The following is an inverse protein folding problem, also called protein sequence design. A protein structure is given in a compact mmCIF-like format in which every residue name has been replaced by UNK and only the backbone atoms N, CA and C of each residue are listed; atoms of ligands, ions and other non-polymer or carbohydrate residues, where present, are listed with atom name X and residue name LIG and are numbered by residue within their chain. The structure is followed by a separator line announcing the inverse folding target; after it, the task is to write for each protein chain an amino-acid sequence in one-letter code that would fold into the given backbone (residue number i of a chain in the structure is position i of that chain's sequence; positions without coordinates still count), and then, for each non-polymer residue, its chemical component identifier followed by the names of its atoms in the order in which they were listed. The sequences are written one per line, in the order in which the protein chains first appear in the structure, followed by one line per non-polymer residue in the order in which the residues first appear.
data_IF_719121597247
#
_entry.id   IF_719121597247
#
_cell.length_a   1.000
_cell.length_b   1.000
_cell.length_c   1.000
_cell.angle_alpha   90.00
_cell.angle_beta   90.00
_cell.angle_gamma   90.00
#
_symmetry.space_group_name_H-M   'P 1'
#
loop_
_entity.id
_entity.type
_entity.pdbx_description
1 polymer ?
#
# COMPACT_ATOMS: atom_id res chain seq x y z
N UNK A 1 -13.95 15.06 12.76
CA UNK A 1 -12.93 14.53 13.22
C UNK A 1 -11.73 15.21 12.88
N UNK A 2 -10.81 15.94 13.39
CA UNK A 2 -10.00 17.07 12.32
C UNK A 2 -8.20 15.78 11.75
N UNK A 3 -8.53 15.28 10.97
CA UNK A 3 -6.83 14.90 10.29
C UNK A 3 -6.08 15.36 10.22
N UNK A 4 -4.87 14.95 11.06
CA UNK A 4 -4.18 15.41 11.35
C UNK A 4 -2.88 15.52 10.10
N UNK A 5 -2.81 14.63 9.00
CA UNK A 5 -1.87 14.43 7.92
C UNK A 5 -3.33 14.72 6.70
N UNK A 6 -2.78 15.55 6.11
CA UNK A 6 -3.29 16.22 4.60
C UNK A 6 -3.28 14.68 3.30
N UNK A 7 -4.23 14.66 3.04
CA UNK A 7 -4.31 13.84 1.27
C UNK A 7 -4.86 14.74 0.29
N UNK A 8 -3.74 15.29 -0.36
CA UNK A 8 -3.62 16.33 -1.20
C UNK A 8 -4.64 15.81 -2.40
N UNK A 9 -5.44 16.69 -3.27
CA UNK A 9 -6.18 16.42 -4.22
C UNK A 9 -5.50 16.00 -5.56
N UNK A 10 -4.46 16.14 -5.90
CA UNK A 10 -3.54 15.63 -6.90
C UNK A 10 -3.42 14.03 -6.64
N UNK A 11 -3.17 14.05 -5.58
CA UNK A 11 -2.68 12.47 -5.28
C UNK A 11 -4.42 11.57 -5.18
N UNK A 12 -5.07 12.21 -4.39
CA UNK A 12 -6.23 11.85 -4.55
C UNK A 12 -6.67 11.06 -5.93
N UNK A 13 -6.64 12.13 -6.60
CA UNK A 13 -6.86 12.28 -8.46
C UNK A 13 -6.02 10.78 -8.90
N UNK A 14 -4.61 10.82 -8.48
CA UNK A 14 -3.93 9.68 -8.97
C UNK A 14 -4.25 8.67 -8.18
N UNK A 15 -4.52 8.05 -7.15
CA UNK A 15 -5.22 6.64 -6.55
C UNK A 15 -6.59 6.48 -7.21
N UNK A 16 -7.46 7.79 -7.90
CA UNK A 16 -8.24 7.37 -8.50
C UNK A 16 -8.19 6.49 -9.65
N UNK A 17 -6.87 7.58 -10.96
CA UNK A 17 -6.31 6.95 -11.78
C UNK A 17 -6.31 5.19 -11.69
N UNK A 18 -5.39 4.82 -10.59
CA UNK A 18 -4.60 3.27 -10.62
C UNK A 18 -5.69 2.83 -10.25
N UNK A 19 -7.23 2.92 -9.64
CA UNK A 19 -7.81 2.05 -8.76
C UNK A 19 -8.88 1.30 -10.17
N UNK A 20 -8.95 2.55 -11.20
CA UNK A 20 -10.09 2.06 -12.27
C UNK A 20 -8.61 1.91 -13.55
N UNK A 21 -7.17 1.36 -13.25
CA UNK A 21 -6.17 1.35 -14.49
C UNK A 21 -7.05 -0.47 -14.60
N UNK A 22 -7.17 -0.85 -16.05
CA UNK A 22 -7.28 -2.17 -16.37
C UNK A 22 -5.95 -2.60 -16.16
N UNK A 23 -6.27 -4.29 -15.68
CA UNK A 23 -4.69 -4.96 -15.27
C UNK A 23 -5.12 -6.15 -16.17
N UNK A 24 -4.14 -6.64 -16.49
CA UNK A 24 -4.38 -8.12 -17.47
C UNK A 24 -3.50 -8.95 -16.91
N UNK A 25 -2.19 -9.08 -16.27
CA UNK A 25 -1.34 -9.41 -16.19
C UNK A 25 -0.36 -8.63 -15.19
N UNK A 26 0.40 -9.26 -13.92
CA UNK A 26 0.79 -8.95 -13.07
C UNK A 26 0.85 -7.79 -11.79
N UNK A 27 1.02 -7.95 -10.56
CA UNK A 27 0.70 -7.07 -9.76
C UNK A 27 1.12 -5.78 -10.08
N UNK A 28 0.13 -4.69 -9.42
CA UNK A 28 0.68 -3.31 -9.82
C UNK A 28 0.76 -2.53 -7.85
N UNK A 29 1.60 -1.72 -7.90
CA UNK A 29 1.96 -1.09 -6.38
C UNK A 29 1.63 0.56 -6.27
N UNK A 30 0.95 1.63 -5.59
CA UNK A 30 0.97 2.51 -5.58
C UNK A 30 1.45 2.78 -4.00
N UNK A 31 2.77 3.81 -4.44
CA UNK A 31 3.84 3.95 -2.94
C UNK A 31 3.42 4.85 -2.55
N UNK A 32 2.97 5.53 -1.25
CA UNK A 32 2.50 6.97 -0.53
C UNK A 32 3.36 6.80 0.96
N UNK A 33 4.18 7.96 1.23
CA UNK A 33 4.59 8.16 2.28
C UNK A 33 3.84 9.33 3.18
N UNK A 34 4.52 9.80 4.25
CA UNK A 34 3.97 11.11 4.87
C UNK A 34 5.34 12.03 4.96
N UNK A 35 4.85 12.91 4.75
CA UNK A 35 5.89 13.99 4.48
C UNK A 35 5.44 15.24 6.37
N UNK A 36 6.69 14.56 6.91
CA UNK A 36 6.65 15.24 8.62
C UNK A 36 6.43 16.62 8.38
N UNK A 37 7.49 17.10 7.61
CA UNK A 37 7.24 18.70 7.62
C UNK A 37 6.37 19.51 7.09
N UNK A 38 5.59 19.02 6.24
CA UNK A 38 4.39 19.78 5.79
C UNK A 38 2.75 18.42 5.78
N UNK A 39 3.29 17.71 6.61
CA UNK A 39 1.90 16.85 7.32
C UNK A 39 1.05 16.47 6.14
N UNK A 40 1.70 16.29 4.88
CA UNK A 40 0.99 15.57 3.53
C UNK A 40 1.79 14.34 3.25
N UNK A 41 -0.17 13.50 2.17
CA UNK A 41 0.52 13.05 1.78
C UNK A 41 1.42 12.77 0.74
N UNK A 42 2.89 11.83 0.03
CA UNK A 42 3.01 12.14 -1.12
C UNK A 42 3.21 10.91 -1.52
N UNK A 43 3.14 10.59 -3.21
CA UNK A 43 3.36 9.79 -3.72
C UNK A 43 4.92 9.33 -3.99
N UNK A 44 5.28 8.16 -3.42
CA UNK A 44 6.57 8.10 -3.76
C UNK A 44 7.01 7.50 -5.01
N UNK A 45 6.09 6.67 -5.70
CA UNK A 45 6.78 5.53 -6.66
C UNK A 45 4.93 5.11 -7.19
N UNK A 46 4.64 4.53 -8.71
CA UNK A 46 3.91 3.86 -9.01
C UNK A 46 4.76 2.74 -9.62
N UNK A 47 4.46 1.17 -9.54
CA UNK A 47 5.22 -0.05 -10.60
C UNK A 47 3.70 -0.67 -10.57
N UNK A 48 4.15 -1.25 -12.31
CA UNK A 48 3.49 -2.03 -13.28
C UNK A 48 3.86 -3.03 -13.35
N UNK A 49 3.08 -4.41 -13.21
CA UNK A 49 3.80 -6.12 -13.45
C UNK A 49 5.35 -5.78 -12.79
N UNK A 50 4.52 -5.83 -11.33
CA UNK A 50 5.94 -5.74 -10.27
C UNK A 50 5.48 -7.04 -9.42
N UNK A 51 6.23 -8.10 -9.34
CA UNK A 51 6.38 -9.48 -7.89
C UNK A 51 6.16 -8.42 -6.75
N UNK A 52 5.96 -9.78 -5.84
CA UNK A 52 5.88 -9.12 -4.61
C UNK A 52 7.40 -8.94 -3.69
N UNK A 53 8.64 -9.42 -4.45
CA UNK A 53 9.79 -9.88 -4.18
C UNK A 53 10.69 -8.38 -4.48
N UNK A 54 10.16 -8.22 -5.72
CA UNK A 54 10.49 -7.06 -6.59
C UNK A 54 10.29 -5.83 -5.25
N UNK A 55 9.12 -5.90 -5.46
CA UNK A 55 8.07 -4.81 -4.45
C UNK A 55 8.84 -5.50 -3.73
N UNK A 56 9.31 -5.68 -2.56
CA UNK A 56 9.87 -5.74 -1.34
C UNK A 56 11.05 -5.19 -0.75
N UNK A 57 12.13 -5.33 -2.39
CA UNK A 57 13.23 -4.64 -2.28
C UNK A 57 13.11 -3.42 -2.41
N UNK A 58 12.06 -2.79 -3.25
CA UNK A 58 12.04 -1.10 -3.81
C UNK A 58 11.33 -0.73 -2.35
N UNK A 59 11.31 -0.99 -1.27
CA UNK A 59 10.69 -0.33 -0.22
C UNK A 59 12.18 -0.41 0.74
N UNK A 60 11.31 0.89 1.81
CA UNK A 60 13.24 0.96 2.68
C UNK A 60 12.61 0.42 3.74
N UNK A 61 13.57 0.28 4.39
CA UNK A 61 13.59 -0.34 5.70
C UNK A 61 13.71 -0.13 6.98
N UNK A 62 13.70 1.21 6.57
CA UNK A 62 13.62 2.22 7.87
C UNK A 62 12.67 3.31 7.91
N UNK A 63 11.31 3.58 7.09
CA UNK A 63 10.39 4.44 7.25
C UNK A 63 9.25 3.67 6.58
N UNK A 64 7.74 3.84 7.40
CA UNK A 64 6.88 3.39 6.73
C UNK A 64 6.00 4.26 5.56
N UNK A 65 5.19 3.21 4.90
CA UNK A 65 4.98 3.27 3.48
C UNK A 65 3.43 2.65 3.54
N UNK A 66 2.24 3.53 2.71
CA UNK A 66 1.15 2.53 2.52
C UNK A 66 1.28 2.57 1.04
N UNK A 67 0.82 1.20 0.99
CA UNK A 67 1.18 0.66 -0.63
C UNK A 67 -0.29 -0.03 -1.16
N UNK A 68 -1.03 0.60 -2.15
CA UNK A 68 -2.33 0.39 -2.48
C UNK A 68 -1.81 -1.02 -3.94
N UNK A 69 -2.04 -1.93 -3.60
CA UNK A 69 -1.82 -3.29 -4.27
C UNK A 69 -2.75 -3.50 -5.37
N UNK A 70 -2.90 -3.48 -6.13
CA UNK A 70 -3.83 -4.21 -7.34
C UNK A 70 -2.89 -6.19 -7.22
N UNK A 71 -2.95 -6.84 -6.86
CA UNK A 71 -2.63 -8.04 -6.41
C UNK A 71 -3.38 -9.18 -7.56
N UNK A 72 -2.28 -9.71 -8.18
CA UNK A 72 -2.87 -10.83 -9.21
C UNK A 72 -3.07 -11.63 -8.35
N UNK A 73 -4.40 -12.08 -8.19
CA UNK A 73 -4.86 -13.35 -7.78
C UNK A 73 -5.16 -14.19 -8.66
N UNK A 74 -4.59 -15.46 -8.82
CA UNK A 74 -5.02 -16.83 -9.37
C UNK A 74 -6.33 -17.57 -8.83
N UNK A 75 -7.02 -17.60 -8.38
CA UNK A 75 -8.06 -18.26 -7.91
C UNK A 75 -8.06 -20.23 -8.80
N UNK A 76 -9.10 -21.06 -8.14
CA UNK A 76 -8.15 -22.33 -7.89
C UNK A 76 -9.47 -22.90 -9.17
N UNK A 77 -10.38 -22.08 -9.20
CA UNK A 77 -11.37 -22.24 -10.53
C UNK A 77 -10.63 -21.77 -12.20
N UNK A 78 -8.96 -21.30 -11.90
CA UNK A 78 -8.40 -20.62 -13.05
C UNK A 78 -8.60 -19.58 -13.33
N UNK A 79 -10.06 -18.90 -12.83
CA UNK A 79 -9.71 -17.42 -12.77
C UNK A 79 -8.97 -16.37 -12.36
N UNK A 80 -8.71 -15.41 -12.82
CA UNK A 80 -7.62 -14.28 -12.21
C UNK A 80 -8.18 -13.02 -12.13
N UNK A 81 -8.02 -12.62 -11.02
CA UNK A 81 -8.89 -11.58 -10.28
C UNK A 81 -7.43 -10.24 -9.79
N UNK A 82 -7.91 -9.04 -10.07
CA UNK A 82 -7.25 -7.92 -9.39
C UNK A 82 -7.45 -7.30 -8.34
N UNK A 83 -7.52 -7.79 -6.77
CA UNK A 83 -8.03 -6.97 -5.63
C UNK A 83 -7.40 -6.19 -5.46
N UNK A 84 -7.69 -5.08 -5.06
CA UNK A 84 -7.25 -4.13 -4.02
C UNK A 84 -6.82 -4.18 -2.75
N UNK A 85 -5.57 -3.81 -2.17
CA UNK A 85 -5.15 -4.57 -1.25
C UNK A 85 -4.54 -2.94 -0.44
N UNK A 86 -4.91 -2.54 0.74
CA UNK A 86 -4.04 -1.53 1.39
C UNK A 86 -2.65 -3.13 2.64
N UNK A 87 -1.51 -2.43 1.88
CA UNK A 87 -0.26 -3.08 2.59
C UNK A 87 -0.26 -1.64 3.70
N UNK A 88 -0.06 -1.91 4.98
CA UNK A 88 0.59 -0.86 5.89
C UNK A 88 2.08 -1.46 6.16
N UNK A 89 3.20 -0.78 5.58
CA UNK A 89 4.48 -0.96 5.46
C UNK A 89 4.82 -0.20 6.80
N UNK A 90 5.79 -0.87 7.92
CA UNK A 90 5.80 -0.96 8.83
C UNK A 90 7.28 -1.27 9.31
N UNK A 91 8.55 -1.31 8.95
CA UNK A 91 9.47 -1.87 9.38
C UNK A 91 9.94 -1.24 10.55
N UNK A 92 11.14 -2.24 11.40
CA UNK A 92 10.94 -1.71 12.39
C UNK A 92 11.86 -0.75 12.86
N UNK A 93 13.22 -0.41 11.94
CA UNK A 93 14.12 0.71 12.02
C UNK A 93 13.37 2.34 11.71
N UNK A 94 12.30 2.48 11.80
CA UNK A 94 10.85 3.18 11.40
C UNK A 94 10.99 4.72 12.46
N UNK A 95 11.02 5.81 12.43
CA UNK A 95 11.55 6.96 13.58
C UNK A 95 10.49 6.98 14.23
N UNK A 96 9.85 7.09 15.60
CA UNK A 96 8.66 6.99 16.06
C UNK A 96 7.53 8.14 15.80
N UNK A 97 8.38 9.12 15.60
CA UNK A 97 7.51 10.44 15.08
C UNK A 97 6.42 10.15 14.02
N UNK A 98 7.57 10.05 12.50
CA UNK A 98 6.74 8.98 11.57
C UNK A 98 5.64 7.86 12.02
N UNK A 99 6.37 6.81 12.61
CA UNK A 99 5.08 6.07 13.10
C UNK A 99 3.87 6.28 13.56
N UNK A 100 3.99 7.49 14.83
CA UNK A 100 2.75 7.94 15.10
C UNK A 100 1.54 9.07 13.83
N UNK A 101 2.68 9.60 13.05
CA UNK A 101 2.06 10.34 12.07
C UNK A 101 1.53 9.36 11.12
N UNK A 102 1.71 7.82 10.69
CA UNK A 102 1.69 6.70 9.99
C UNK A 102 0.40 6.54 10.50
N UNK A 103 0.59 5.65 12.17
CA UNK A 103 -0.67 5.46 12.67
C UNK A 103 -2.22 6.02 12.30
N UNK A 104 -1.65 7.11 12.84
CA UNK A 104 -2.99 8.16 12.66
C UNK A 104 -3.62 8.61 11.73
N UNK A 105 -2.74 8.47 10.16
CA UNK A 105 -3.82 8.28 9.25
C UNK A 105 -4.23 7.00 8.53
N UNK A 106 -3.71 5.72 8.94
CA UNK A 106 -3.90 4.76 8.65
C UNK A 106 -5.56 4.82 8.04
N UNK A 107 -6.40 4.90 8.84
CA UNK A 107 -7.64 4.80 8.75
C UNK A 107 -8.66 5.82 7.66
N UNK A 108 -8.26 6.85 7.88
CA UNK A 108 -8.40 7.76 6.91
C UNK A 108 -8.17 7.28 5.26
N UNK A 109 -6.93 7.33 5.41
CA UNK A 109 -6.43 6.81 3.99
C UNK A 109 -6.95 5.59 3.48
N UNK A 110 -7.38 4.46 4.32
CA UNK A 110 -7.81 3.36 4.02
C UNK A 110 -9.14 3.89 3.69
N UNK A 111 -9.97 4.29 3.60
CA UNK A 111 -11.45 4.95 3.67
C UNK A 111 -11.55 5.66 2.10
N UNK A 112 -10.15 6.20 1.87
CA UNK A 112 -9.95 7.23 1.08
C UNK A 112 -10.18 6.28 -0.09
N UNK A 113 -9.35 4.91 -0.27
CA UNK A 113 -8.25 4.29 -1.23
C UNK A 113 -9.59 3.31 -1.26
N UNK A 114 -10.80 3.21 -0.45
CA UNK A 114 -12.16 2.17 -0.35
C UNK A 114 -11.66 0.70 -0.61
N UNK A 115 -10.91 0.78 0.19
CA UNK A 115 -9.78 -1.25 0.16
C UNK A 115 -10.29 -1.44 1.53
N UNK A 116 -11.02 -2.53 1.34
CA UNK A 116 -11.22 -3.55 2.44
C UNK A 116 -10.05 -4.39 3.29
N UNK A 117 -9.91 -4.62 2.54
CA UNK A 117 -8.30 -5.71 3.11
C UNK A 117 -6.80 -4.87 3.23
N UNK A 118 -6.37 -4.78 4.67
CA UNK A 118 -5.47 -4.54 4.93
C UNK A 118 -4.62 -5.34 5.80
N UNK A 119 -2.85 -4.92 5.07
CA UNK A 119 -2.26 -6.50 5.49
C UNK A 119 -0.90 -5.65 6.38
N UNK A 120 -0.86 -5.95 7.31
CA UNK A 120 -0.01 -5.29 8.09
C UNK A 120 1.41 -5.97 8.11
N UNK A 121 2.67 -4.98 7.16
CA UNK A 121 3.85 -5.63 7.37
C UNK A 121 5.04 -5.20 8.40
N UNK A 122 5.63 -5.42 9.42
CA UNK A 122 6.41 -5.23 9.98
C UNK A 122 7.72 -5.74 10.01
N UNK A 123 8.18 -6.89 9.11
CA UNK A 123 9.08 -7.80 9.00
C UNK A 123 9.94 -7.34 8.18
N UNK A 124 9.46 -6.11 7.57
CA UNK A 124 10.82 -5.60 6.21
C UNK A 124 10.41 -6.33 5.04
N UNK A 125 11.47 -6.41 4.05
CA UNK A 125 10.91 -7.24 3.24
C UNK A 125 10.67 -8.31 3.36
N UNK A 126 11.19 -9.55 4.23
CA UNK A 126 10.95 -10.74 4.47
C UNK A 126 9.34 -10.84 4.68
N UNK A 127 8.82 -10.06 5.56
CA UNK A 127 7.47 -10.04 5.32
C UNK A 127 6.34 -10.12 3.97
N UNK A 128 7.00 -9.42 3.13
CA UNK A 128 5.91 -9.09 1.99
C UNK A 128 6.50 -10.26 0.95
N UNK A 129 5.64 -11.06 1.05
CA UNK A 129 5.91 -12.24 0.42
C UNK A 129 4.21 -12.82 -0.37
N UNK A 130 4.09 -13.25 -1.52
CA UNK A 130 3.45 -13.88 -2.36
C UNK A 130 2.47 -14.75 -1.34
N UNK A 131 2.97 -15.69 -0.62
CA UNK A 131 2.19 -16.58 0.56
C UNK A 131 1.47 -15.92 1.39
N UNK A 132 2.04 -14.75 1.89
CA UNK A 132 1.46 -13.84 2.99
C UNK A 132 0.44 -13.17 2.71
N UNK A 133 0.11 -12.47 1.56
CA UNK A 133 -0.84 -11.57 0.81
C UNK A 133 -2.14 -12.56 0.15
N UNK A 134 -1.50 -13.72 -0.37
CA UNK A 134 -2.87 -14.72 -0.40
C UNK A 134 -3.22 -15.35 0.43
N UNK A 135 -2.63 -15.88 1.89
CA UNK A 135 -3.22 -15.90 3.28
C UNK A 135 -4.48 -15.30 3.59
N UNK A 136 -4.12 -13.70 3.66
CA UNK A 136 -4.95 -12.47 3.94
C UNK A 136 -6.12 -12.33 3.12
N UNK A 137 -5.91 -12.73 1.69
CA UNK A 137 -6.90 -12.81 0.63
C UNK A 137 -7.99 -13.68 0.91
N UNK A 138 -7.49 -14.60 1.28
CA UNK A 138 -8.55 -16.13 1.23
C UNK A 138 -9.16 -16.12 2.56
N UNK A 139 -8.66 -15.65 3.65
CA UNK A 139 -9.23 -15.49 4.83
C UNK A 139 -10.51 -14.58 4.97
#
# INVERSE_FOLDING_TARGET
MSQIVEIPQDLKDSLRKFRFARRNAGSAAFVVKINKQTLKMEEVEQFDNISMEDLAEELPDASPRYIVLSYELKHDDGRTSFPLVLINWTPQGSETGLMTLHASALIAFQNRVEVSKVVEIRDGSEGLTKAAIDAKLRS
#
